data_IF_318073751398
#
_entry.id   IF_318073751398
#
_cell.length_a   1.000
_cell.length_b   1.000
_cell.length_c   1.000
_cell.angle_alpha   90.00
_cell.angle_beta   90.00
_cell.angle_gamma   90.00
#
_symmetry.space_group_name_H-M   'P 1'
#
loop_
_entity.id
_entity.type
_entity.pdbx_description
1 polymer ?
#
# COMPACT_ATOMS: atom_id res chain seq x y z
N UNK A 1 4.47 10.77 3.47
CA UNK A 1 4.62 10.54 2.06
C UNK A 1 4.62 9.04 1.72
N UNK A 2 4.05 8.45 0.27
CA UNK A 2 4.14 7.72 -0.30
C UNK A 2 5.27 5.90 -0.23
N UNK A 3 6.47 6.50 0.50
CA UNK A 3 7.31 5.71 0.81
C UNK A 3 7.25 5.00 2.40
N UNK A 4 6.59 6.31 3.12
CA UNK A 4 6.54 6.02 4.88
C UNK A 4 5.00 4.81 4.68
N UNK A 5 3.98 5.32 3.56
CA UNK A 5 3.23 4.26 3.11
C UNK A 5 3.63 3.05 2.79
N UNK A 6 4.44 2.54 1.99
CA UNK A 6 4.73 1.61 1.99
C UNK A 6 5.74 0.73 2.69
N UNK A 7 6.43 1.64 3.61
CA UNK A 7 7.32 1.00 4.89
C UNK A 7 6.34 0.68 6.05
N UNK A 8 5.16 1.40 6.46
CA UNK A 8 4.03 0.95 7.13
C UNK A 8 3.64 -0.78 6.94
N UNK A 9 3.77 -0.35 5.46
CA UNK A 9 2.74 -2.02 4.99
C UNK A 9 3.98 -3.12 5.18
N UNK A 10 5.22 -2.93 5.09
CA UNK A 10 6.60 -4.08 4.79
C UNK A 10 6.34 -4.51 6.68
N UNK A 11 6.02 -3.16 7.65
CA UNK A 11 6.10 -3.84 8.96
C UNK A 11 5.04 -4.41 9.46
N UNK A 12 3.69 -4.27 8.59
CA UNK A 12 2.39 -4.66 9.47
C UNK A 12 2.54 -6.12 8.67
N UNK A 13 2.83 -6.02 7.36
CA UNK A 13 2.94 -7.66 7.22
C UNK A 13 3.79 -8.65 7.89
N UNK A 14 4.79 -7.96 7.61
CA UNK A 14 5.95 -8.65 9.01
C UNK A 14 5.61 -9.32 10.55
N UNK A 15 4.58 -8.16 10.87
CA UNK A 15 4.29 -8.58 11.97
C UNK A 15 3.11 -9.71 12.36
N UNK A 16 2.64 -10.19 10.68
CA UNK A 16 1.48 -11.04 10.79
C UNK A 16 2.25 -12.44 10.16
N UNK A 17 3.53 -12.40 9.00
CA UNK A 17 4.23 -13.43 8.59
C UNK A 17 5.00 -13.94 8.96
N UNK A 18 6.08 -13.39 10.04
CA UNK A 18 7.44 -13.53 10.33
C UNK A 18 8.73 -13.99 9.13
N UNK A 19 8.14 -13.45 8.12
CA UNK A 19 8.76 -13.83 6.58
C UNK A 19 9.11 -12.89 5.97
N UNK A 20 10.39 -12.46 6.19
CA UNK A 20 10.88 -10.92 5.28
C UNK A 20 10.44 -11.16 4.24
N UNK A 21 10.83 -12.08 2.82
CA UNK A 21 10.91 -12.01 1.78
C UNK A 21 9.06 -11.55 1.34
N UNK A 22 8.48 -12.79 2.15
CA UNK A 22 6.90 -12.59 1.76
C UNK A 22 6.35 -11.08 2.27
N UNK A 23 6.55 -10.71 3.33
CA UNK A 23 5.98 -9.45 3.82
C UNK A 23 6.66 -8.68 2.57
N UNK A 24 7.70 -7.91 2.43
CA UNK A 24 7.99 -7.34 1.19
C UNK A 24 7.42 -7.06 -0.23
N UNK A 25 7.24 -8.72 -0.53
CA UNK A 25 6.51 -9.23 -1.97
C UNK A 25 5.20 -8.26 -1.67
N UNK A 26 4.58 -8.74 -0.78
CA UNK A 26 3.13 -8.25 -0.32
C UNK A 26 2.85 -6.64 -0.45
N UNK A 27 3.78 -6.25 0.25
CA UNK A 27 3.88 -4.31 0.54
C UNK A 27 3.79 -4.14 -0.94
N UNK A 28 4.77 -4.48 -1.78
CA UNK A 28 4.99 -3.72 -2.78
C UNK A 28 4.00 -4.21 -3.77
N UNK A 29 3.37 -5.67 -3.65
CA UNK A 29 2.35 -5.62 -4.59
C UNK A 29 1.29 -4.84 -4.17
N UNK A 30 0.81 -4.76 -2.70
CA UNK A 30 -0.66 -4.39 -2.35
C UNK A 30 -0.09 -2.40 -2.79
N UNK A 31 0.78 -1.95 -2.60
CA UNK A 31 1.35 -0.72 -2.82
C UNK A 31 1.09 0.21 -4.53
N UNK A 32 1.54 -0.66 -5.28
CA UNK A 32 1.21 -1.26 -6.65
C UNK A 32 -0.31 -0.74 -6.99
N UNK A 33 -1.00 -2.31 -5.94
CA UNK A 33 -2.48 -2.01 -6.88
C UNK A 33 -3.17 -0.42 -6.25
N UNK A 34 -2.79 -0.30 -5.29
CA UNK A 34 -3.59 0.67 -4.68
C UNK A 34 -3.22 2.01 -5.46
N UNK A 35 -2.09 2.13 -6.18
CA UNK A 35 -1.79 3.20 -6.60
C UNK A 35 -2.42 2.93 -8.07
N UNK A 36 -2.76 1.76 -9.00
CA UNK A 36 -3.53 1.63 -9.58
C UNK A 36 -4.91 1.97 -9.90
N UNK A 37 -5.40 1.98 -8.70
CA UNK A 37 -7.00 2.12 -8.32
C UNK A 37 -6.76 3.32 -8.17
N UNK A 38 -6.22 3.92 -7.68
CA UNK A 38 -6.18 5.86 -7.61
C UNK A 38 -5.78 6.29 -8.80
N UNK A 39 -5.01 5.68 -9.19
CA UNK A 39 -5.03 6.16 -10.89
C UNK A 39 -6.10 6.45 -11.96
N UNK A 40 -7.25 5.12 -11.63
CA UNK A 40 -8.33 5.00 -12.05
C UNK A 40 -9.70 5.87 -11.48
N UNK A 41 -9.35 6.17 -10.36
CA UNK A 41 -10.48 6.53 -9.31
C UNK A 41 -10.37 8.22 -9.56
N UNK A 42 -9.18 8.79 -9.66
CA UNK A 42 -8.77 10.29 -9.63
C UNK A 42 -8.20 10.71 -11.19
N UNK A 43 -8.23 9.86 -12.18
CA UNK A 43 -7.87 10.52 -13.58
C UNK A 43 -6.91 11.23 -13.21
N UNK A 44 -5.73 11.10 -12.46
CA UNK A 44 -4.16 11.34 -12.61
C UNK A 44 -3.49 11.07 -11.98
N UNK A 45 -2.36 11.15 -11.82
CA UNK A 45 -1.63 10.67 -10.62
C UNK A 45 -1.29 11.77 -10.00
N UNK A 46 -2.80 12.48 -9.12
CA UNK A 46 -2.65 13.61 -7.97
C UNK A 46 -3.64 12.69 -6.81
N UNK A 47 -3.36 11.75 -6.30
CA UNK A 47 -2.93 11.36 -5.39
C UNK A 47 -2.58 11.33 -3.98
N UNK A 48 -2.65 11.86 -2.84
CA UNK A 48 -1.71 11.76 -1.71
C UNK A 48 -1.44 10.23 -0.98
N UNK A 49 -0.49 10.52 -0.08
CA UNK A 49 -0.32 9.28 0.98
C UNK A 49 -1.41 8.78 1.55
N UNK A 50 -1.82 9.96 1.98
CA UNK A 50 -3.56 9.57 3.04
C UNK A 50 -4.83 8.87 1.81
N UNK A 51 -4.70 9.43 0.87
CA UNK A 51 -5.37 9.13 -0.26
C UNK A 51 -5.31 7.29 -0.64
N UNK A 52 -4.04 7.13 -0.57
CA UNK A 52 -3.48 5.39 -0.25
C UNK A 52 -3.70 4.76 1.42
N UNK A 53 -3.97 5.36 2.05
CA UNK A 53 -3.86 4.96 3.32
C UNK A 53 -5.16 4.37 3.27
N UNK A 54 -6.60 5.46 2.88
CA UNK A 54 -7.92 5.26 3.17
C UNK A 54 -7.88 4.23 1.95
N UNK A 55 -7.34 3.86 0.56
CA UNK A 55 -8.17 2.74 -0.18
C UNK A 55 -6.98 1.30 0.46
N UNK A 56 -5.96 1.85 1.17
CA UNK A 56 -5.89 0.35 2.15
C UNK A 56 -6.49 -0.05 2.99
N UNK A 57 -7.11 0.61 3.65
CA UNK A 57 -8.60 0.27 4.62
C UNK A 57 -9.54 -0.49 4.18
N UNK A 58 -9.58 0.08 2.80
CA UNK A 58 -10.68 -0.69 2.14
C UNK A 58 -10.58 -1.87 1.17
N UNK A 59 -8.91 -1.91 0.65
CA UNK A 59 -8.74 -3.29 0.60
C UNK A 59 -8.60 -4.65 1.41
N UNK A 60 -8.12 -4.25 2.48
CA UNK A 60 -7.31 -5.09 3.55
C UNK A 60 -7.67 -5.36 4.75
N UNK A 61 -9.25 -4.33 4.84
CA UNK A 61 -10.52 -5.01 5.85
C UNK A 61 -11.30 -5.78 5.28
#
# INVERSE_FOLDING_TARGET
GTGDVLAGLCAGFLAQSKDLEQSAVNAAYFNGLVGDILLKKKKGFTYLASDMVGEIEKILA
#
